data_IF_376511715051
#
_entry.id   IF_376511715051
#
_cell.length_a   1.000
_cell.length_b   1.000
_cell.length_c   1.000
_cell.angle_alpha   90.00
_cell.angle_beta   90.00
_cell.angle_gamma   90.00
#
_symmetry.space_group_name_H-M   'P 1'
#
loop_
_entity.id
_entity.type
_entity.pdbx_description
1 polymer ?
#
# COMPACT_ATOMS: atom_id res chain seq x y z
N UNK A 1 30.09 -25.86 42.25
CA UNK A 1 28.66 -27.06 41.04
C UNK A 1 27.71 -27.10 41.70
N UNK A 2 26.61 -26.32 42.23
CA UNK A 2 25.41 -27.20 42.48
C UNK A 2 23.98 -27.20 41.78
N UNK A 3 23.99 -28.73 41.61
CA UNK A 3 22.94 -29.57 41.31
C UNK A 3 21.73 -28.24 41.02
N UNK A 4 21.77 -28.92 39.48
CA UNK A 4 19.82 -28.05 39.33
C UNK A 4 18.98 -28.88 38.84
N UNK A 5 18.93 -29.77 40.47
CA UNK A 5 17.23 -30.62 40.59
C UNK A 5 16.19 -30.70 41.02
N UNK A 6 16.16 -29.89 41.67
CA UNK A 6 14.74 -29.38 42.65
C UNK A 6 14.20 -28.55 42.29
N UNK A 7 13.20 -28.03 41.29
CA UNK A 7 12.34 -27.39 41.28
C UNK A 7 11.11 -28.22 40.94
N UNK A 8 10.30 -29.17 41.38
CA UNK A 8 9.02 -29.66 41.39
C UNK A 8 8.33 -28.71 42.08
N UNK A 9 7.75 -27.72 41.28
CA UNK A 9 6.82 -26.74 41.68
C UNK A 9 6.15 -26.62 40.46
N UNK A 10 5.88 -27.41 39.60
CA UNK A 10 5.16 -27.21 38.22
C UNK A 10 3.44 -26.66 38.72
N UNK A 11 3.46 -25.46 38.24
CA UNK A 11 2.02 -24.93 37.95
C UNK A 11 2.29 -24.79 36.90
N UNK A 12 1.81 -25.97 35.80
CA UNK A 12 1.45 -26.14 33.96
C UNK A 12 0.80 -24.97 33.39
N UNK A 13 0.31 -23.66 33.93
CA UNK A 13 -0.49 -22.66 33.84
C UNK A 13 0.18 -22.12 33.15
N UNK A 14 1.32 -21.39 32.84
CA UNK A 14 1.84 -20.34 32.85
C UNK A 14 3.03 -20.24 31.94
N UNK A 15 3.32 -21.54 31.36
CA UNK A 15 4.46 -21.13 30.07
C UNK A 15 4.23 -19.62 28.99
N UNK A 16 4.72 -18.83 29.28
CA UNK A 16 4.97 -17.83 28.64
C UNK A 16 5.23 -17.89 27.03
N UNK A 17 6.31 -19.21 27.11
CA UNK A 17 5.73 -19.59 25.61
C UNK A 17 4.75 -20.14 25.16
N UNK A 18 4.17 -20.85 25.41
CA UNK A 18 3.01 -20.90 24.67
C UNK A 18 1.56 -19.87 24.03
N UNK A 19 1.22 -19.19 25.45
CA UNK A 19 0.50 -18.20 24.95
C UNK A 19 1.11 -16.92 23.99
N UNK A 20 2.47 -17.07 24.02
CA UNK A 20 2.83 -15.88 22.67
C UNK A 20 2.35 -16.64 21.01
N UNK A 21 2.91 -18.11 21.02
CA UNK A 21 2.42 -18.61 19.75
C UNK A 21 0.81 -18.40 19.13
N UNK A 22 -0.64 -18.53 19.79
CA UNK A 22 -1.78 -18.16 19.56
C UNK A 22 -1.64 -16.80 19.06
N UNK A 23 -1.05 -15.85 19.92
CA UNK A 23 -1.33 -14.22 19.91
C UNK A 23 -0.64 -13.49 18.56
N UNK A 24 0.46 -14.55 18.59
CA UNK A 24 1.54 -14.39 17.13
C UNK A 24 0.31 -14.68 15.39
N UNK A 25 -0.38 -15.96 15.83
CA UNK A 25 -0.58 -16.27 14.97
C UNK A 25 -1.58 -15.32 14.28
N UNK A 26 -2.64 -14.96 15.67
CA UNK A 26 -3.65 -14.60 14.85
C UNK A 26 -3.18 -12.87 15.00
N UNK A 27 -2.39 -12.39 15.24
CA UNK A 27 -1.10 -10.77 14.48
C UNK A 27 -1.64 -10.77 13.00
N UNK A 28 -0.59 -12.45 13.21
CA UNK A 28 -0.22 -12.60 11.65
C UNK A 28 -1.52 -12.36 10.76
N UNK A 29 -2.18 -13.50 10.64
CA UNK A 29 -3.02 -13.51 10.02
C UNK A 29 -4.33 -12.37 10.12
N UNK A 30 -4.65 -11.86 11.30
CA UNK A 30 -5.12 -10.82 10.74
C UNK A 30 -4.63 -9.77 9.94
N UNK A 31 -3.25 -9.30 9.73
CA UNK A 31 -2.08 -8.40 9.22
C UNK A 31 -2.73 -9.42 7.50
N UNK A 32 -2.18 -10.43 7.36
CA UNK A 32 -2.23 -10.95 5.88
C UNK A 32 -3.79 -10.67 5.56
N UNK A 33 -4.95 -11.17 6.13
CA UNK A 33 -6.33 -10.89 5.99
C UNK A 33 -6.45 -9.27 5.23
N UNK A 34 -6.18 -8.26 6.30
CA UNK A 34 -6.50 -6.99 6.08
C UNK A 34 -5.53 -6.29 4.80
N UNK A 35 -4.52 -7.00 4.51
CA UNK A 35 -3.67 -6.66 3.15
C UNK A 35 -4.76 -7.23 1.88
N UNK A 36 -4.84 -8.18 2.25
CA UNK A 36 -5.98 -9.25 1.04
C UNK A 36 -7.18 -7.97 1.26
N UNK A 37 -7.76 -7.79 1.74
CA UNK A 37 -8.91 -6.96 1.69
C UNK A 37 -8.50 -5.36 1.04
N UNK A 38 -7.26 -4.54 1.39
CA UNK A 38 -7.18 -3.41 1.23
C UNK A 38 -6.67 -3.53 -0.60
N UNK A 39 -5.97 -4.77 -1.11
CA UNK A 39 -5.85 -5.49 -2.51
C UNK A 39 -7.23 -5.57 -3.40
N UNK A 40 -7.97 -6.24 -2.82
CA UNK A 40 -9.05 -6.25 -3.05
C UNK A 40 -9.90 -5.11 -3.48
N UNK A 41 -9.56 -4.16 -2.19
CA UNK A 41 -10.69 -2.96 -2.86
C UNK A 41 -10.04 -1.88 -4.50
N UNK A 42 -8.63 -2.17 -4.20
CA UNK A 42 -7.68 -1.34 -5.08
C UNK A 42 -8.45 -2.06 -6.13
N UNK A 43 -8.44 -3.33 -6.56
CA UNK A 43 -8.72 -3.84 -7.66
C UNK A 43 -10.34 -3.51 -8.36
N UNK A 44 -11.05 -3.24 -7.44
CA UNK A 44 -12.45 -3.53 -7.30
C UNK A 44 -12.49 -2.26 -8.02
N UNK A 45 -11.75 -0.69 -7.47
CA UNK A 45 -12.15 0.61 -8.11
C UNK A 45 -11.22 0.35 -9.32
N UNK A 46 -10.12 -0.31 -9.87
CA UNK A 46 -9.73 -0.22 -11.21
C UNK A 46 -10.72 -0.65 -12.03
N UNK A 47 -10.99 -2.05 -11.39
CA UNK A 47 -11.98 -2.88 -12.49
C UNK A 47 -13.49 -1.99 -13.02
N UNK A 48 -13.72 -1.24 -11.88
CA UNK A 48 -14.84 -0.18 -11.72
C UNK A 48 -14.61 0.59 -12.75
N UNK A 49 -13.57 1.59 -12.98
CA UNK A 49 -13.23 2.47 -13.87
C UNK A 49 -12.96 1.71 -15.31
N UNK A 50 -12.77 0.57 -15.51
CA UNK A 50 -12.20 -0.29 -16.57
C UNK A 50 -13.85 -0.11 -16.97
N UNK A 51 -14.77 -0.68 -16.46
CA UNK A 51 -16.10 -0.81 -17.01
C UNK A 51 -16.39 0.25 -17.15
N UNK A 52 -16.14 1.51 -16.38
CA UNK A 52 -17.09 2.99 -17.10
C UNK A 52 -16.34 3.10 -18.18
N UNK A 53 -14.89 3.30 -18.43
CA UNK A 53 -14.26 3.41 -19.77
C UNK A 53 -15.05 2.68 -21.40
N UNK A 54 -15.77 1.34 -21.38
CA UNK A 54 -15.88 0.75 -21.87
C UNK A 54 -17.37 0.12 -21.95
N UNK A 55 -18.03 1.52 -21.93
CA UNK A 55 -19.54 2.23 -22.28
C UNK A 55 -20.44 1.31 -21.50
N UNK A 56 -20.00 0.91 -20.09
CA UNK A 56 -20.75 -0.47 -19.36
C UNK A 56 -21.03 -1.04 -19.77
N UNK A 57 -20.87 -2.31 -20.85
CA UNK A 57 -20.39 -3.01 -21.18
C UNK A 57 -20.62 -3.91 -20.39
N UNK A 58 -21.72 -5.07 -20.34
CA UNK A 58 -21.81 -6.04 -18.93
C UNK A 58 -20.41 -7.14 -19.33
N UNK A 59 -20.48 -7.52 -20.76
CA UNK A 59 -19.55 -8.71 -20.80
C UNK A 59 -18.19 -8.64 -20.44
N UNK A 60 -17.39 -6.88 -20.37
CA UNK A 60 -16.13 -6.79 -20.43
C UNK A 60 -16.38 -6.85 -18.60
N UNK A 61 -17.59 -6.54 -17.91
CA UNK A 61 -17.21 -6.94 -16.01
C UNK A 61 -17.23 -8.43 -15.89
N UNK A 62 -17.71 -9.16 -16.39
CA UNK A 62 -17.81 -10.34 -16.28
C UNK A 62 -16.76 -10.96 -16.67
N UNK A 63 -15.61 -10.62 -17.69
CA UNK A 63 -14.28 -10.84 -17.83
C UNK A 63 -13.44 -10.74 -16.34
N UNK A 64 -13.47 -9.43 -16.43
CA UNK A 64 -12.58 -8.73 -15.44
C UNK A 64 -13.01 -9.44 -13.92
N UNK A 65 -14.24 -9.49 -13.28
CA UNK A 65 -14.49 -10.21 -11.94
C UNK A 65 -14.11 -11.67 -12.43
N UNK A 66 -14.40 -12.78 -13.52
CA UNK A 66 -14.01 -13.61 -13.84
C UNK A 66 -12.31 -13.57 -13.38
N UNK A 67 -11.73 -13.24 -13.79
CA UNK A 67 -10.27 -12.67 -13.98
C UNK A 67 -9.57 -12.24 -12.92
N UNK A 68 -10.24 -11.53 -12.06
CA UNK A 68 -10.10 -11.31 -10.53
C UNK A 68 -10.47 -12.81 -9.88
N UNK A 69 -11.17 -12.98 -9.95
CA UNK A 69 -11.48 -14.46 -8.87
C UNK A 69 -10.50 -15.52 -9.13
N UNK A 70 -9.97 -15.37 -10.44
CA UNK A 70 -9.34 -16.47 -10.82
C UNK A 70 -7.51 -16.06 -10.10
N UNK A 71 -7.23 -14.84 -10.17
CA UNK A 71 -6.16 -14.28 -9.29
C UNK A 71 -6.03 -14.61 -7.93
N UNK A 72 -7.38 -13.83 -7.19
CA UNK A 72 -7.53 -14.04 -5.84
C UNK A 72 -7.56 -15.78 -5.14
N UNK A 73 -7.80 -16.50 -5.82
CA UNK A 73 -8.35 -17.98 -5.20
C UNK A 73 -6.76 -18.51 -5.19
N UNK A 74 -5.79 -18.55 -5.69
CA UNK A 74 -4.29 -19.14 -5.67
C UNK A 74 -3.72 -18.40 -4.76
N UNK A 75 -4.14 -17.26 -4.40
CA UNK A 75 -3.52 -16.07 -3.07
C UNK A 75 -4.14 -16.62 -2.29
N UNK A 76 -5.65 -16.57 -1.73
CA UNK A 76 -6.26 -17.00 -0.39
C UNK A 76 -5.43 -18.36 -0.28
N UNK A 77 -5.17 -19.34 -1.24
CA UNK A 77 -4.81 -20.70 -1.21
C UNK A 77 -3.54 -20.54 -0.42
N UNK A 78 -2.85 -19.92 -0.97
CA UNK A 78 -1.15 -19.64 -0.75
C UNK A 78 -1.25 -19.28 0.92
N UNK A 79 -1.58 -18.29 1.36
CA UNK A 79 -1.88 -17.54 2.59
C UNK A 79 -2.31 -18.68 3.52
N UNK A 80 -3.57 -19.44 3.47
CA UNK A 80 -4.01 -20.26 4.19
C UNK A 80 -2.78 -21.42 4.48
N UNK A 81 -2.20 -21.79 3.56
CA UNK A 81 -1.20 -23.13 3.47
C UNK A 81 -0.35 -22.48 4.38
N UNK A 82 0.30 -21.25 3.81
CA UNK A 82 1.28 -20.43 4.84
C UNK A 82 0.71 -20.50 6.18
N UNK A 83 -0.67 -20.26 6.82
CA UNK A 83 -0.97 -20.18 8.05
C UNK A 83 -0.72 -21.40 9.04
N UNK A 84 -0.74 -22.69 8.32
CA UNK A 84 -1.10 -23.71 8.85
C UNK A 84 0.37 -24.32 8.50
N UNK A 85 1.42 -24.27 8.04
CA UNK A 85 2.83 -24.86 7.73
C UNK A 85 3.76 -24.34 8.22
N UNK A 86 3.74 -22.84 8.61
CA UNK A 86 4.68 -22.29 9.18
C UNK A 86 4.58 -22.48 10.91
N UNK A 87 5.85 -23.08 10.89
CA UNK A 87 6.35 -23.08 12.49
C UNK A 87 6.74 -21.39 12.51
N UNK A 88 6.09 -20.70 13.67
CA UNK A 88 6.46 -19.49 13.94
C UNK A 88 7.58 -19.87 14.85
N UNK A 89 9.16 -19.64 14.89
CA UNK A 89 10.23 -19.38 15.57
C UNK A 89 10.11 -18.95 16.29
N UNK A 90 9.50 -18.21 17.78
CA UNK A 90 9.92 -16.65 18.36
C UNK A 90 11.83 -17.20 18.97
N UNK A 91 12.18 -16.09 17.96
CA UNK A 91 13.33 -15.47 18.36
C UNK A 91 13.21 -14.79 19.12
N UNK A 92 13.38 -14.47 20.41
CA UNK A 92 13.58 -14.07 21.50
C UNK A 92 14.74 -13.05 21.24
N UNK A 93 14.76 -12.12 20.16
CA UNK A 93 15.14 -10.81 20.25
C UNK A 93 15.26 -10.28 21.72
N UNK A 94 16.73 -9.75 21.99
CA UNK A 94 16.78 -8.58 23.72
C UNK A 94 16.04 -7.97 24.20
N UNK A 95 15.43 -7.91 24.80
CA UNK A 95 13.98 -7.27 25.76
C UNK A 95 13.51 -6.20 25.29
N UNK A 96 13.96 -5.76 24.33
CA UNK A 96 13.51 -4.05 23.94
C UNK A 96 12.46 -4.03 22.82
N UNK A 97 12.28 -4.90 22.09
CA UNK A 97 10.84 -5.26 21.48
C UNK A 97 10.57 -6.79 21.12
N UNK A 98 9.62 -7.27 21.90
CA UNK A 98 8.93 -8.51 21.72
C UNK A 98 8.27 -8.12 19.80
N UNK A 99 8.39 -9.04 19.29
CA UNK A 99 8.45 -8.91 17.42
C UNK A 99 8.01 -10.50 16.92
N UNK A 100 6.95 -10.34 16.28
CA UNK A 100 6.91 -11.51 15.58
C UNK A 100 7.69 -11.65 14.20
N UNK A 101 8.75 -12.58 13.77
CA UNK A 101 9.07 -12.91 12.81
C UNK A 101 8.15 -13.76 12.17
N UNK A 102 8.01 -13.11 11.53
CA UNK A 102 7.47 -14.20 10.11
C UNK A 102 8.80 -15.08 8.96
N UNK A 103 8.62 -16.25 9.00
CA UNK A 103 10.01 -16.91 8.22
C UNK A 103 8.42 -17.38 7.02
N UNK A 104 9.10 -16.57 5.54
CA UNK A 104 8.37 -16.30 4.50
C UNK A 104 8.55 -17.81 3.77
N UNK A 105 7.28 -18.16 3.25
CA UNK A 105 7.88 -19.64 2.42
C UNK A 105 8.28 -19.56 1.31
N UNK A 106 9.13 -20.19 0.07
CA UNK A 106 9.86 -19.95 -1.17
C UNK A 106 8.62 -19.46 -2.20
N UNK A 107 7.41 -20.05 -1.55
CA UNK A 107 6.55 -19.44 -2.47
C UNK A 107 5.71 -18.25 -2.26
N UNK A 108 6.22 -17.05 -1.80
CA UNK A 108 5.82 -15.59 -1.70
C UNK A 108 5.88 -15.09 -2.48
N UNK A 109 6.51 -15.29 -3.61
CA UNK A 109 6.70 -14.73 -5.50
C UNK A 109 4.78 -14.89 -6.10
N UNK A 110 4.87 -15.73 -5.57
CA UNK A 110 3.20 -16.04 -6.22
C UNK A 110 2.25 -15.08 -6.30
N UNK A 111 1.93 -14.50 -5.33
CA UNK A 111 0.75 -13.24 -4.83
C UNK A 111 1.49 -12.14 -5.68
N UNK A 112 2.26 -11.88 -5.37
CA UNK A 112 3.15 -10.26 -6.14
C UNK A 112 2.99 -10.73 -7.80
N UNK A 113 3.07 -12.07 -8.30
CA UNK A 113 3.34 -12.16 -10.04
C UNK A 113 1.97 -12.01 -10.29
N UNK A 114 0.51 -12.63 -9.41
CA UNK A 114 -0.73 -12.51 -10.25
C UNK A 114 -0.71 -11.33 -9.79
N UNK A 115 -0.72 -10.30 -8.50
CA UNK A 115 -0.70 -9.15 -8.83
C UNK A 115 -0.54 -8.00 -9.87
N UNK A 116 1.05 -8.46 -10.23
CA UNK A 116 1.53 -7.28 -11.55
C UNK A 116 0.82 -8.03 -12.73
N UNK A 117 0.31 -9.45 -12.86
CA UNK A 117 0.11 -9.63 -14.45
C UNK A 117 -1.51 -8.95 -14.28
N UNK A 118 -1.94 -9.09 -13.35
CA UNK A 118 -3.83 -8.68 -13.03
C UNK A 118 -3.68 -6.71 -13.71
N UNK A 119 -2.79 -6.17 -12.99
CA UNK A 119 -2.37 -5.04 -12.97
C UNK A 119 -2.07 -4.45 -14.96
N UNK A 120 -1.05 -5.31 -15.07
CA UNK A 120 -0.70 -5.11 -16.34
C UNK A 120 -1.64 -5.51 -17.69
N UNK A 121 -2.53 -6.15 -17.38
CA UNK A 121 -4.10 -6.78 -18.08
C UNK A 121 -4.77 -5.51 -17.80
N UNK A 122 -5.38 -5.24 -17.29
CA UNK A 122 -6.14 -3.49 -16.75
C UNK A 122 -5.27 -2.77 -17.24
N UNK A 123 -3.80 -2.27 -17.10
CA UNK A 123 -3.58 -1.47 -17.68
C UNK A 123 -3.35 -1.36 -19.44
N UNK A 124 -3.54 -2.87 -19.91
CA UNK A 124 -2.97 -2.76 -21.36
C UNK A 124 -4.28 -2.31 -22.16
N UNK A 125 -5.77 -3.04 -21.09
CA UNK A 125 -7.13 -2.58 -21.77
C UNK A 125 -7.40 -1.31 -21.64
N UNK A 126 -6.55 -0.68 -20.66
CA UNK A 126 -6.98 0.78 -20.77
C UNK A 126 -6.42 1.71 -21.43
N UNK A 127 -5.58 1.43 -22.29
CA UNK A 127 -4.38 1.90 -22.87
C UNK A 127 -4.87 2.13 -24.10
N UNK A 128 -5.16 0.37 -24.77
CA UNK A 128 -5.44 0.16 -25.77
C UNK A 128 -7.20 0.70 -25.92
N UNK A 129 -8.11 0.81 -25.33
CA UNK A 129 -9.55 1.39 -25.64
C UNK A 129 -8.90 3.15 -25.50
N UNK A 130 -8.30 3.25 -24.31
CA UNK A 130 -7.96 5.49 -25.05
C UNK A 130 -7.37 5.17 -26.28
N UNK A 131 -6.37 4.37 -26.72
CA UNK A 131 -5.81 4.78 -28.09
C UNK A 131 -6.82 4.30 -29.36
N UNK A 132 -7.96 3.94 -28.98
CA UNK A 132 -8.74 3.65 -30.08
C UNK A 132 -10.20 4.63 -29.96
N UNK A 133 -9.90 5.13 -28.88
CA UNK A 133 -10.77 6.48 -28.63
C UNK A 133 -10.25 7.58 -29.44
N UNK A 134 -8.89 8.04 -29.40
CA UNK A 134 -8.12 9.09 -29.60
C UNK A 134 -7.74 8.75 -31.39
N UNK A 135 -8.05 7.76 -31.80
CA UNK A 135 -8.09 7.73 -33.38
C UNK A 135 -9.52 7.76 -34.05
N UNK A 136 -10.35 7.93 -33.16
CA UNK A 136 -12.12 7.88 -33.41
C UNK A 136 -12.70 9.64 -33.65
N UNK A 137 -12.22 10.04 -32.46
CA UNK A 137 -12.84 11.79 -32.06
C UNK A 137 -11.05 12.63 -31.91
N UNK A 138 -10.48 12.31 -32.46
CA UNK A 138 -9.23 12.92 -32.96
C UNK A 138 -8.36 13.02 -31.12
N UNK A 139 -7.11 13.77 -31.89
CA UNK A 139 -6.45 13.93 -30.44
C UNK A 139 -6.14 15.10 -29.72
N UNK A 140 -7.95 15.00 -28.76
CA UNK A 140 -7.55 15.94 -27.57
C UNK A 140 -6.73 16.11 -26.71
N UNK A 141 -5.89 17.27 -26.33
CA UNK A 141 -4.75 17.73 -25.81
C UNK A 141 -4.86 17.16 -24.24
N UNK A 142 -5.89 16.89 -23.78
CA UNK A 142 -6.94 16.38 -22.61
C UNK A 142 -6.30 15.08 -22.82
N UNK A 143 -6.56 14.22 -23.64
CA UNK A 143 -6.62 12.62 -23.12
C UNK A 143 -4.90 12.01 -23.57
N UNK A 144 -3.95 13.20 -24.34
CA UNK A 144 -2.75 13.11 -24.03
C UNK A 144 -2.05 13.60 -23.09
N UNK A 145 -2.43 14.34 -21.85
CA UNK A 145 -1.92 14.76 -20.87
C UNK A 145 -2.53 13.59 -19.75
N UNK A 146 -3.29 13.26 -20.16
CA UNK A 146 -4.06 12.16 -19.32
C UNK A 146 -3.07 10.66 -19.15
N UNK A 147 -3.00 10.56 -20.57
CA UNK A 147 -2.15 8.71 -20.78
C UNK A 147 -0.68 9.02 -20.55
N UNK A 148 0.22 10.73 -20.54
CA UNK A 148 1.36 10.64 -19.85
C UNK A 148 1.20 10.46 -18.62
N UNK A 149 0.40 11.41 -17.86
CA UNK A 149 0.43 10.90 -16.62
C UNK A 149 0.19 9.78 -15.88
N UNK A 150 -0.68 9.25 -16.36
CA UNK A 150 -1.88 7.77 -15.88
C UNK A 150 -0.13 6.95 -16.44
N UNK A 151 0.36 7.00 -17.40
CA UNK A 151 1.72 6.08 -17.88
C UNK A 151 3.04 6.24 -16.69
N UNK A 152 3.32 7.38 -16.40
CA UNK A 152 4.53 7.46 -15.90
C UNK A 152 4.21 6.97 -14.29
N UNK A 153 3.22 6.85 -13.88
CA UNK A 153 2.66 6.08 -12.34
C UNK A 153 3.12 5.09 -12.88
N UNK A 154 2.38 4.07 -13.91
CA UNK A 154 2.20 2.54 -13.91
C UNK A 154 3.51 2.29 -14.25
N UNK A 155 4.16 3.13 -14.86
CA UNK A 155 5.72 2.71 -14.97
C UNK A 155 6.40 2.66 -13.51
N UNK A 156 5.89 3.50 -12.61
CA UNK A 156 6.70 3.70 -11.51
C UNK A 156 5.96 2.29 -10.39
N UNK A 157 4.71 2.16 -10.57
CA UNK A 157 4.27 1.30 -10.11
C UNK A 157 4.57 -0.18 -10.55
N UNK A 158 4.82 -0.58 -12.03
CA UNK A 158 5.39 -1.88 -12.21
C UNK A 158 6.72 -1.60 -11.83
N UNK A 159 7.69 -0.75 -11.53
CA UNK A 159 9.07 -0.61 -11.13
C UNK A 159 8.98 -1.04 -9.59
N UNK A 160 7.95 -0.76 -8.55
CA UNK A 160 8.13 -1.06 -7.37
C UNK A 160 7.37 -2.44 -7.12
N UNK A 161 6.34 -3.01 -8.35
CA UNK A 161 6.33 -4.30 -7.86
C UNK A 161 7.59 -5.05 -8.69
N UNK A 162 8.12 -5.17 -9.60
CA UNK A 162 9.00 -5.82 -9.83
C UNK A 162 10.33 -5.46 -8.73
N UNK A 163 10.68 -4.41 -8.39
CA UNK A 163 11.84 -4.62 -7.14
C UNK A 163 11.12 -5.31 -6.31
N UNK A 164 9.85 -5.22 -5.59
CA UNK A 164 9.09 -6.33 -4.48
C UNK A 164 9.44 -7.50 -4.59
N UNK A 165 9.34 -7.87 -6.42
CA UNK A 165 9.55 -9.16 -6.89
C UNK A 165 10.68 -9.61 -6.74
N UNK A 166 12.07 -8.62 -6.92
CA UNK A 166 13.30 -9.51 -6.60
C UNK A 166 13.68 -9.21 -5.16
N UNK A 167 13.54 -8.05 -4.85
CA UNK A 167 13.76 -8.71 -2.96
C UNK A 167 12.79 -9.87 -2.58
N UNK A 168 11.59 -10.67 -2.88
CA UNK A 168 11.42 -11.89 -2.44
C UNK A 168 12.06 -12.73 -3.28
N UNK A 169 12.47 -12.78 -4.01
CA UNK A 169 13.75 -13.86 -4.33
C UNK A 169 14.74 -13.95 -3.66
N UNK A 170 15.37 -12.81 -3.29
CA UNK A 170 16.52 -12.58 -2.18
C UNK A 170 16.30 -12.44 -0.56
N UNK A 171 16.96 -14.12 -0.16
CA UNK A 171 16.64 -14.43 1.34
C UNK A 171 16.81 -13.19 2.27
N UNK A 172 17.41 -12.05 1.93
CA UNK A 172 18.46 -11.17 2.75
C UNK A 172 17.33 -10.34 2.91
N UNK A 173 16.78 -10.07 1.67
CA UNK A 173 15.75 -8.83 1.70
C UNK A 173 14.25 -9.22 1.59
N UNK A 174 14.17 -10.12 1.92
CA UNK A 174 12.39 -10.48 1.65
C UNK A 174 11.94 -9.86 3.22
N UNK A 175 12.12 -10.29 4.45
CA UNK A 175 11.73 -9.68 5.75
C UNK A 175 11.04 -8.60 5.27
N UNK A 176 12.47 -7.34 5.01
CA UNK A 176 11.89 -5.97 5.57
C UNK A 176 11.39 -5.53 4.32
N UNK A 177 11.40 -5.75 2.90
CA UNK A 177 10.51 -5.15 2.00
C UNK A 177 8.98 -5.82 2.18
N UNK A 178 8.62 -7.20 2.47
CA UNK A 178 7.27 -7.16 2.64
C UNK A 178 6.28 -6.66 4.02
N UNK A 179 7.58 -6.11 5.37
CA UNK A 179 7.33 -5.55 5.95
C UNK A 179 6.68 -4.12 6.04
N UNK A 180 7.59 -3.55 4.98
CA UNK A 180 7.83 -1.90 4.92
C UNK A 180 6.23 -1.24 4.61
N UNK A 181 5.47 -2.12 3.65
CA UNK A 181 3.89 -1.70 3.03
C UNK A 181 4.50 -0.79 1.93
N UNK A 182 5.35 -0.77 1.10
CA UNK A 182 5.89 0.24 0.23
C UNK A 182 4.34 0.16 -0.82
N UNK A 183 4.20 -1.40 -1.44
CA UNK A 183 3.61 -1.35 -2.27
C UNK A 183 1.92 -0.84 -2.06
N UNK A 184 1.54 -1.61 -0.97
CA UNK A 184 0.00 -0.56 -0.90
C UNK A 184 0.09 1.14 -0.54
N UNK A 185 1.23 1.39 -0.20
CA UNK A 185 1.63 3.27 0.02
C UNK A 185 1.49 3.72 -1.66
N UNK A 186 2.13 3.27 -2.29
CA UNK A 186 2.18 3.64 -3.81
C UNK A 186 0.98 3.21 -4.31
N UNK A 187 -0.15 1.89 -4.47
CA UNK A 187 -1.32 1.88 -5.13
C UNK A 187 -2.15 2.86 -4.48
N UNK A 188 -2.51 3.21 -2.82
CA UNK A 188 -2.90 4.42 -2.51
C UNK A 188 -2.84 5.45 -3.29
N UNK A 189 -1.33 5.87 -3.81
CA UNK A 189 -1.42 7.32 -4.05
C UNK A 189 -1.81 7.57 -5.28
N UNK A 190 -1.72 5.90 -5.96
CA UNK A 190 -2.36 5.98 -7.76
C UNK A 190 -3.62 5.71 -7.59
N UNK A 191 -4.50 5.56 -6.32
CA UNK A 191 -5.78 5.13 -6.50
C UNK A 191 -6.27 6.79 -6.56
N UNK A 192 -6.11 7.62 -5.42
CA UNK A 192 -5.70 9.39 -5.22
C UNK A 192 -5.93 10.48 -6.32
N UNK A 193 -4.87 9.83 -7.41
CA UNK A 193 -4.80 10.57 -8.42
C UNK A 193 -5.36 10.00 -9.55
N UNK A 194 -5.99 8.92 -9.74
CA UNK A 194 -6.94 8.94 -10.68
C UNK A 194 -8.13 9.14 -9.77
N UNK A 195 -8.29 9.36 -8.94
CA UNK A 195 -9.85 10.21 -8.82
C UNK A 195 -9.90 12.00 -9.15
N UNK A 196 -8.34 12.25 -8.49
CA UNK A 196 -8.57 13.97 -9.10
C UNK A 196 -8.29 13.58 -10.55
N UNK A 197 -7.77 13.06 -10.83
CA UNK A 197 -7.93 13.00 -12.66
C UNK A 197 -9.08 13.47 -13.32
N UNK A 198 -9.91 12.66 -12.83
CA UNK A 198 -11.49 12.60 -12.99
C UNK A 198 -12.08 13.93 -12.89
N UNK A 199 -11.69 14.79 -11.82
CA UNK A 199 -12.57 15.84 -11.14
C UNK A 199 -12.22 17.00 -11.92
N UNK A 200 -10.84 16.92 -12.65
CA UNK A 200 -10.36 18.18 -13.55
C UNK A 200 -11.10 17.87 -15.15
N UNK A 201 -11.71 17.01 -15.20
CA UNK A 201 -12.46 16.52 -16.59
C UNK A 201 -13.66 17.29 -16.52
N UNK A 202 -14.59 16.77 -15.54
CA UNK A 202 -15.80 17.12 -14.92
C UNK A 202 -15.97 18.89 -15.15
N UNK A 203 -14.78 19.26 -14.46
CA UNK A 203 -15.22 21.04 -14.98
C UNK A 203 -13.91 21.61 -15.61
N UNK A 204 -13.27 21.04 -16.16
CA UNK A 204 -13.16 21.34 -17.57
C UNK A 204 -14.23 21.46 -19.21
N UNK A 205 -14.96 20.30 -18.92
CA UNK A 205 -16.00 19.92 -19.19
C UNK A 205 -17.49 21.31 -19.60
N UNK A 206 -17.68 21.91 -18.23
CA UNK A 206 -18.44 22.20 -17.73
C UNK A 206 -18.30 23.77 -18.07
N UNK A 207 -16.73 24.14 -18.02
CA UNK A 207 -16.08 25.54 -18.35
C UNK A 207 -16.67 25.57 -19.89
N UNK A 208 -15.95 24.54 -21.08
CA UNK A 208 -16.36 24.20 -22.16
C UNK A 208 -18.09 24.86 -22.51
N UNK A 209 -18.55 24.14 -21.83
CA UNK A 209 -20.03 24.14 -22.20
C UNK A 209 -20.38 26.03 -21.43
N UNK A 210 -19.93 26.26 -21.25
CA UNK A 210 -20.41 27.73 -20.50
C UNK A 210 -19.35 28.85 -21.99
N UNK A 211 -18.23 28.97 -21.81
CA UNK A 211 -17.73 29.45 -23.09
C UNK A 211 -18.72 29.51 -24.51
N UNK A 212 -19.30 28.21 -25.04
CA UNK A 212 -19.97 28.48 -25.77
C UNK A 212 -21.44 28.73 -25.95
N UNK A 213 -21.64 29.16 -24.85
CA UNK A 213 -23.09 30.10 -24.75
C UNK A 213 -22.26 31.55 -24.42
N UNK A 214 -22.38 31.89 -25.82
CA UNK A 214 -22.30 33.60 -25.98
C UNK A 214 -23.67 33.96 -25.26
N UNK A 215 -23.57 34.41 -24.36
CA UNK A 215 -24.95 34.87 -23.21
C UNK A 215 -24.21 35.60 -22.58
N UNK A 216 -24.45 36.90 -23.00
CA UNK A 216 -23.46 38.02 -21.80
C UNK A 216 -23.31 37.71 -20.11
N UNK A 217 -22.23 37.98 -19.26
CA UNK A 217 -21.96 37.29 -17.98
C UNK A 217 -23.68 38.51 -16.89
N UNK A 218 -24.66 37.45 -16.66
CA UNK A 218 -25.02 38.45 -15.41
C UNK A 218 -24.11 37.79 -13.82
N UNK A 219 -23.89 38.61 -13.01
CA UNK A 219 -23.34 37.90 -12.20
C UNK A 219 -24.18 36.56 -11.61
N UNK A 220 -24.00 36.22 -11.93
CA UNK A 220 -24.69 34.53 -11.47
C UNK A 220 -23.51 33.97 -10.10
N UNK A 221 -23.88 34.59 -9.06
CA UNK A 221 -23.43 33.59 -7.94
C UNK A 221 -22.88 32.68 -8.06
N UNK A 222 -21.36 33.07 -7.63
CA UNK A 222 -20.68 31.70 -7.31
C UNK A 222 -21.34 30.90 -6.33
N UNK A 223 -22.23 30.14 -6.57
CA UNK A 223 -22.31 29.07 -5.47
C UNK A 223 -21.34 28.18 -5.76
N UNK A 224 -20.20 27.86 -4.89
CA UNK A 224 -19.30 27.02 -4.11
C UNK A 224 -20.18 25.75 -4.27
N UNK A 225 -20.27 24.86 -5.30
CA UNK A 225 -20.46 23.52 -4.62
C UNK A 225 -19.81 22.97 -3.97
N UNK A 226 -19.58 23.43 -2.72
CA UNK A 226 -19.54 22.26 -1.66
C UNK A 226 -19.46 21.15 -1.58
N UNK A 227 -19.07 20.42 -2.76
CA UNK A 227 -19.18 18.67 -2.38
C UNK A 227 -18.66 18.76 -0.88
N UNK A 228 -19.30 18.00 0.12
CA UNK A 228 -19.27 17.82 1.02
C UNK A 228 -18.90 16.85 1.17
N UNK A 229 -18.32 16.03 0.62
CA UNK A 229 -17.62 14.79 0.68
C UNK A 229 -16.39 15.13 0.93
N UNK A 230 -15.62 15.88 0.07
CA UNK A 230 -13.97 16.47 0.35
C UNK A 230 -13.61 17.08 1.40
N UNK A 231 -14.43 18.10 2.01
CA UNK A 231 -14.28 18.77 3.23
C UNK A 231 -14.26 17.16 4.63
N UNK A 232 -15.22 16.58 4.26
CA UNK A 232 -15.27 15.49 5.19
C UNK A 232 -14.31 14.59 5.06
N UNK A 233 -13.69 14.03 4.00
CA UNK A 233 -12.31 13.69 3.62
C UNK A 233 -10.96 14.43 4.65
N UNK A 234 -11.14 15.59 3.96
CA UNK A 234 -9.84 16.43 4.21
C UNK A 234 -9.64 16.36 5.69
N UNK A 235 -10.86 16.61 6.70
CA UNK A 235 -11.24 16.81 7.72
C UNK A 235 -10.66 15.34 8.44
N UNK A 236 -11.16 14.35 7.75
CA UNK A 236 -10.98 13.25 8.38
C UNK A 236 -9.39 12.97 7.95
N UNK A 237 -8.62 12.80 7.26
CA UNK A 237 -7.54 13.06 6.76
C UNK A 237 -6.22 13.65 7.63
N UNK A 238 -6.51 15.41 7.67
CA UNK A 238 -6.03 16.00 9.29
C UNK A 238 -6.81 15.49 9.95
N UNK A 239 -7.55 14.99 11.11
CA UNK A 239 -7.67 14.19 11.86
C UNK A 239 -6.66 13.38 12.04
N UNK A 240 -6.64 12.45 11.01
CA UNK A 240 -5.71 11.17 11.61
C UNK A 240 -4.71 11.61 11.07
N UNK A 241 -4.24 12.72 10.52
CA UNK A 241 -2.96 12.85 10.17
C UNK A 241 -2.50 13.80 12.05
N UNK A 242 -3.23 14.02 12.50
CA UNK A 242 -3.32 14.93 13.83
C UNK A 242 -2.98 13.52 14.93
N UNK A 243 -3.94 13.02 14.59
CA UNK A 243 -3.59 11.91 15.53
C UNK A 243 -2.20 10.59 15.64
N UNK A 244 -2.02 10.59 14.24
CA UNK A 244 -0.56 10.30 14.48
C UNK A 244 0.30 11.24 14.71
N UNK A 245 0.63 12.26 14.56
CA UNK A 245 1.36 13.20 14.93
C UNK A 245 0.86 13.44 16.77
N UNK A 246 0.15 13.27 17.52
CA UNK A 246 -0.09 12.71 18.64
C UNK A 246 0.36 11.66 19.24
N UNK A 247 0.16 10.56 18.47
CA UNK A 247 0.98 9.22 19.34
C UNK A 247 2.29 9.17 18.78
N UNK A 248 2.96 10.01 18.23
CA UNK A 248 4.90 9.92 17.98
C UNK A 248 5.04 10.77 18.94
N UNK A 249 4.57 11.97 19.41
CA UNK A 249 4.68 13.13 20.07
C UNK A 249 4.70 12.24 21.78
N UNK A 250 3.39 11.36 21.91
CA UNK A 250 3.43 10.28 23.01
C UNK A 250 3.81 9.18 23.80
N UNK A 251 4.48 9.05 22.23
CA UNK A 251 6.06 8.18 22.51
C UNK A 251 7.14 8.82 22.78
N UNK A 252 7.18 10.18 22.74
CA UNK A 252 8.73 10.74 23.43
C UNK A 252 8.23 11.12 24.45
N UNK A 253 7.65 10.40 25.68
CA UNK A 253 7.04 10.88 27.04
C UNK A 253 8.16 9.85 27.71
N UNK A 254 8.93 10.21 29.03
CA UNK A 254 9.56 9.48 29.72
C UNK A 254 9.83 7.83 29.69
N UNK A 255 11.21 8.50 29.50
CA UNK A 255 12.18 7.82 30.34
C UNK A 255 12.65 8.56 31.29
N UNK A 256 12.07 8.31 32.48
CA UNK A 256 11.90 8.36 34.02
C UNK A 256 13.66 7.26 34.44
N UNK A 257 14.57 7.49 33.52
CA UNK A 257 15.75 7.10 33.83
C UNK A 257 16.58 7.53 34.91
N UNK A 258 16.46 7.08 36.19
CA UNK A 258 17.31 7.94 36.78
C UNK A 258 18.91 7.62 36.59
N UNK A 259 19.27 9.37 36.64
CA UNK A 259 20.84 9.30 36.34
C UNK A 259 21.51 8.71 37.25
N UNK A 260 22.43 7.53 37.05
CA UNK A 260 23.59 7.10 37.27
C UNK A 260 24.44 6.33 36.15
N UNK A 261 25.11 6.89 35.58
CA UNK A 261 25.96 5.79 34.35
C UNK A 261 25.64 5.64 32.86
N UNK A 262 25.23 6.59 32.23
CA UNK A 262 26.00 6.54 30.74
C UNK A 262 26.53 7.52 29.82
N UNK A 263 27.57 8.10 30.39
CA UNK A 263 28.33 8.83 29.81
C UNK A 263 29.65 8.54 29.09
N UNK A 264 29.72 7.67 28.32
CA UNK A 264 30.03 6.74 27.70
C UNK A 264 29.99 6.53 25.92
N UNK A 265 28.87 6.23 25.16
CA UNK A 265 28.98 6.01 24.05
C UNK A 265 27.96 6.50 23.19
N UNK A 266 28.11 7.88 23.03
CA UNK A 266 27.83 8.63 21.80
C UNK A 266 29.18 9.67 20.96
N UNK A 267 29.87 9.27 19.71
CA UNK A 267 30.34 9.86 19.19
C UNK A 267 31.47 9.29 18.23
N UNK A 268 31.10 8.60 17.43
CA UNK A 268 31.67 8.29 16.84
C UNK A 268 31.08 7.31 14.91
N UNK A 269 29.90 8.24 15.17
CA UNK A 269 29.55 7.45 13.69
C UNK A 269 28.81 8.70 12.36
N UNK A 270 29.83 9.80 12.76
CA UNK A 270 29.10 10.70 12.16
C UNK A 270 30.24 11.76 11.22
N UNK A 271 31.41 11.18 10.88
CA UNK A 271 32.30 11.74 9.61
C UNK A 271 32.88 10.92 8.99
N UNK A 272 32.34 10.36 7.49
CA UNK A 272 32.19 9.96 6.71
C UNK A 272 32.14 10.97 5.29
N UNK A 273 32.21 12.46 5.25
CA UNK A 273 33.51 12.13 3.86
C UNK A 273 32.87 12.86 2.84
N UNK A 274 32.29 14.03 2.68
CA UNK A 274 31.73 14.73 1.90
C UNK A 274 33.53 15.19 1.61
N UNK A 275 33.96 14.96 0.13
CA UNK A 275 35.16 15.52 -0.43
C UNK A 275 35.37 14.90 -1.78
N UNK A 276 34.44 15.13 -1.93
CA UNK A 276 35.12 15.28 -4.24
C UNK A 276 34.93 16.66 -4.53
N UNK A 277 36.14 17.13 -4.71
CA UNK A 277 36.53 18.09 -5.31
C UNK A 277 36.68 17.86 -6.47
N UNK A 278 36.03 18.95 -7.54
CA UNK A 278 35.77 18.96 -8.57
C UNK A 278 37.16 20.03 -8.18
N UNK A 279 38.24 19.40 -10.39
CA UNK A 279 39.91 20.49 -10.37
C UNK A 279 39.15 20.28 -11.64
N UNK A 280 39.63 22.00 -12.45
CA UNK A 280 39.73 22.15 -13.58
C UNK A 280 40.57 21.17 -14.41
#
# INVERSE_FOLDING_TARGET
MPSYSDRCGASWHDDPAYISNGFCKNIVLAYSYTSIMVSLNIAVVVVLRCWALYDRKPWVLKFLVSFLMLMILPCVYVVTKQANDNLYPIVTLPEILPGCIVVYSSYAWIPYTFALCFESMVFSMMLHRTYVITQKYGNTRLIWRLMIDGTLYYVAAIAAVIFCLGAAVSDSLRAPVISSGLLVSILSTMCSRMILSLHNFTEQEQLERLGTSGVAPAPVFSSSLKVATSDIYEERFKKLEYERSTDHERTSFKFDGGADDYSQIEMNVLRVSDRIGINV
#
